data_IF_496504760015
#
_entry.id   IF_496504760015
#
_cell.length_a   1.000
_cell.length_b   1.000
_cell.length_c   1.000
_cell.angle_alpha   90.00
_cell.angle_beta   90.00
_cell.angle_gamma   90.00
#
_symmetry.space_group_name_H-M   'P 1'
#
loop_
_entity.id
_entity.type
_entity.pdbx_description
1 polymer ?
#
# COMPACT_ATOMS: atom_id res chain seq x y z
N UNK A 1 14.74 11.12 -13.69
CA UNK A 1 14.81 13.16 -13.73
C UNK A 1 15.98 13.06 -14.54
N UNK A 2 17.27 12.48 -14.82
CA UNK A 2 17.77 12.97 -16.04
C UNK A 2 17.45 12.52 -17.05
N UNK A 3 16.95 11.56 -17.55
CA UNK A 3 16.27 11.56 -19.03
C UNK A 3 14.87 12.15 -19.04
N UNK A 4 14.07 11.76 -18.36
CA UNK A 4 12.69 12.90 -18.42
C UNK A 4 12.39 13.86 -17.79
N UNK A 5 13.50 14.75 -17.43
CA UNK A 5 13.10 16.10 -16.66
C UNK A 5 12.49 16.02 -15.36
N UNK A 6 11.35 16.08 -15.48
CA UNK A 6 10.52 16.03 -13.97
C UNK A 6 9.31 14.61 -14.19
N UNK A 7 9.23 14.44 -12.47
CA UNK A 7 8.40 12.66 -12.55
C UNK A 7 7.35 14.40 -11.48
N UNK A 8 5.94 13.38 -12.09
CA UNK A 8 4.90 14.52 -11.32
C UNK A 8 3.74 12.98 -10.99
N UNK A 9 4.09 12.03 -10.85
CA UNK A 9 3.24 11.13 -10.31
C UNK A 9 4.16 9.90 -9.95
N UNK A 10 3.98 9.61 -8.25
CA UNK A 10 4.61 8.01 -8.28
C UNK A 10 3.67 7.19 -7.94
N UNK A 11 4.00 5.90 -8.16
CA UNK A 11 3.07 4.82 -7.28
C UNK A 11 3.95 4.02 -6.56
N UNK A 12 4.12 3.85 -5.23
CA UNK A 12 4.43 3.15 -4.29
C UNK A 12 3.65 1.84 -4.66
N UNK A 13 3.90 0.80 -5.47
CA UNK A 13 2.91 -0.84 -5.31
C UNK A 13 3.63 -1.41 -5.18
N UNK A 14 4.75 -1.74 -5.19
CA UNK A 14 5.40 -2.75 -4.38
C UNK A 14 5.36 -3.01 -3.04
N UNK A 15 5.42 -4.54 -3.32
CA UNK A 15 5.33 -4.87 -1.76
C UNK A 15 5.26 -6.91 -1.28
N UNK A 16 5.44 -6.98 -0.79
CA UNK A 16 5.08 -8.59 0.15
C UNK A 16 4.88 -9.05 1.15
N UNK A 17 4.37 -10.34 1.33
CA UNK A 17 3.72 -10.50 2.69
C UNK A 17 4.23 -11.29 3.40
N UNK A 18 4.11 -10.80 4.41
CA UNK A 18 5.24 -12.23 5.79
C UNK A 18 4.13 -13.58 5.78
N UNK A 19 5.58 -14.32 6.00
CA UNK A 19 5.08 -15.77 6.19
C UNK A 19 4.83 -16.19 8.04
N UNK A 20 5.21 -15.51 8.13
CA UNK A 20 5.19 -15.82 9.86
C UNK A 20 4.12 -14.65 10.51
N UNK A 21 2.83 -15.49 10.48
CA UNK A 21 1.29 -14.26 10.95
C UNK A 21 1.71 -13.74 12.61
N UNK A 22 1.73 -14.44 13.31
CA UNK A 22 1.96 -14.12 14.55
C UNK A 22 3.62 -14.23 15.33
N UNK A 23 3.46 -12.54 15.85
CA UNK A 23 4.78 -12.17 16.72
C UNK A 23 5.62 -12.93 17.12
N UNK A 24 4.91 -14.15 17.65
CA UNK A 24 5.94 -15.10 18.62
C UNK A 24 6.80 -15.45 17.48
N UNK A 25 6.93 -16.04 16.21
CA UNK A 25 7.41 -16.04 15.33
C UNK A 25 7.98 -15.89 14.16
N UNK A 26 7.78 -14.45 14.36
CA UNK A 26 8.66 -13.69 13.58
C UNK A 26 10.47 -13.78 13.68
N UNK A 27 10.91 -13.71 12.79
CA UNK A 27 12.27 -13.78 13.03
C UNK A 27 12.89 -12.14 12.71
N UNK A 28 13.58 -11.36 13.18
CA UNK A 28 14.59 -10.52 13.08
C UNK A 28 14.30 -9.81 11.09
N UNK A 29 14.69 -11.13 10.78
CA UNK A 29 15.31 -11.13 9.12
C UNK A 29 14.12 -10.82 8.50
N UNK A 30 12.83 -11.76 9.04
CA UNK A 30 11.35 -11.11 8.41
C UNK A 30 11.10 -10.34 8.24
N UNK A 31 11.21 -9.64 9.50
CA UNK A 31 10.76 -8.26 10.04
C UNK A 31 11.62 -7.09 9.03
N UNK A 32 12.49 -6.80 9.14
CA UNK A 32 13.46 -6.02 8.69
C UNK A 32 13.50 -6.82 6.47
N UNK A 33 12.79 -8.01 6.23
CA UNK A 33 12.79 -7.90 4.95
C UNK A 33 11.29 -7.34 4.83
N UNK A 34 10.33 -7.30 5.56
CA UNK A 34 8.87 -7.00 5.19
C UNK A 34 9.14 -5.37 5.25
N UNK A 35 9.63 -4.87 6.50
CA UNK A 35 10.39 -3.25 6.52
C UNK A 35 10.44 -2.51 4.93
N UNK A 36 11.65 -3.48 5.03
CA UNK A 36 12.25 -3.12 3.64
C UNK A 36 11.84 -2.59 2.39
N UNK A 37 10.66 -3.44 2.28
CA UNK A 37 10.01 -2.97 0.84
C UNK A 37 8.61 -2.40 1.16
N UNK A 38 7.74 -2.89 2.17
CA UNK A 38 6.29 -2.12 2.63
C UNK A 38 6.43 -0.88 3.38
N UNK A 39 7.94 -0.50 3.89
CA UNK A 39 7.92 0.85 4.61
C UNK A 39 9.14 1.97 3.76
N UNK A 40 10.73 1.19 3.99
CA UNK A 40 11.60 1.78 3.61
C UNK A 40 11.77 1.99 2.38
N UNK A 41 11.22 1.26 1.28
CA UNK A 41 10.93 1.23 -0.45
C UNK A 41 10.42 2.62 -0.66
N UNK A 42 9.29 2.76 0.22
CA UNK A 42 8.12 3.93 0.00
C UNK A 42 8.63 5.18 0.31
N UNK A 43 9.38 5.44 1.22
CA UNK A 43 10.23 6.40 2.02
C UNK A 43 10.96 6.89 0.98
N UNK A 44 11.91 5.72 0.65
CA UNK A 44 13.18 6.23 -0.16
C UNK A 44 13.03 7.02 -1.37
N UNK A 45 12.10 5.97 -2.47
CA UNK A 45 11.58 6.44 -3.65
C UNK A 45 10.37 7.97 -3.59
N UNK A 46 9.81 8.26 -2.23
CA UNK A 46 9.17 9.36 -2.34
C UNK A 46 10.30 10.49 -2.10
N UNK A 47 11.49 10.24 -0.95
CA UNK A 47 12.22 11.16 -0.83
C UNK A 47 13.50 11.13 -1.71
N UNK A 48 13.24 10.76 -2.95
CA UNK A 48 13.96 10.93 -4.26
C UNK A 48 13.16 11.92 -5.41
N UNK A 49 11.86 11.69 -5.03
CA UNK A 49 11.18 12.80 -6.08
C UNK A 49 10.85 13.80 -5.69
N UNK A 50 10.78 13.74 -4.12
CA UNK A 50 9.89 15.24 -3.51
C UNK A 50 10.19 16.58 -4.24
N UNK A 51 11.68 16.49 -4.12
CA UNK A 51 12.09 17.66 -4.07
C UNK A 51 11.70 18.47 -5.97
N UNK A 52 11.98 17.28 -6.67
CA UNK A 52 11.53 17.90 -8.12
C UNK A 52 9.84 18.46 -8.42
N UNK A 53 9.45 17.48 -7.18
CA UNK A 53 7.99 17.64 -7.07
C UNK A 53 7.65 19.12 -6.69
N UNK A 54 8.27 19.82 -5.23
CA UNK A 54 8.03 20.94 -5.06
C UNK A 54 8.50 21.71 -5.88
N UNK A 55 9.76 21.17 -6.84
CA UNK A 55 10.25 22.85 -7.64
C UNK A 55 9.24 22.69 -8.92
N UNK A 56 8.49 22.14 -9.24
CA UNK A 56 7.48 21.90 -10.03
C UNK A 56 5.79 22.52 -9.46
N UNK A 57 6.01 22.41 -8.45
CA UNK A 57 4.58 22.86 -7.68
C UNK A 57 3.54 22.10 -8.30
N UNK A 58 4.02 20.75 -8.13
CA UNK A 58 3.04 19.56 -8.82
C UNK A 58 4.01 18.24 -8.22
N UNK A 59 2.91 17.60 -7.15
CA UNK A 59 3.05 16.00 -7.31
C UNK A 59 2.16 15.25 -7.06
N UNK A 60 1.88 14.00 -7.68
CA UNK A 60 0.97 13.33 -6.99
C UNK A 60 1.76 12.03 -6.29
N UNK A 61 1.79 11.45 -4.97
CA UNK A 61 1.71 10.13 -4.68
C UNK A 61 0.87 9.24 -4.14
N UNK A 62 0.75 7.72 -4.89
CA UNK A 62 -0.19 7.06 -4.72
C UNK A 62 0.88 5.97 -4.36
N UNK A 63 0.12 5.38 -3.15
CA UNK A 63 0.87 4.24 -2.14
C UNK A 63 -0.26 3.54 -1.79
N UNK A 64 -0.29 1.96 -2.45
CA UNK A 64 -0.89 0.96 -2.18
C UNK A 64 -0.61 0.34 -1.25
N UNK A 65 -1.41 0.44 0.27
CA UNK A 65 -0.98 0.16 1.55
C UNK A 65 -1.86 -1.16 1.58
N UNK A 66 -2.59 -1.41 2.68
CA UNK A 66 -3.80 -2.26 3.05
C UNK A 66 -4.46 -2.16 3.91
N UNK A 67 -5.98 -2.94 3.80
CA UNK A 67 -6.50 -2.61 5.16
C UNK A 67 -6.14 -2.98 6.63
N UNK A 68 -5.09 -4.10 6.56
CA UNK A 68 -4.32 -4.48 7.83
C UNK A 68 -3.56 -3.19 8.26
N UNK A 69 -3.71 -2.11 7.39
CA UNK A 69 -2.80 -0.78 7.94
C UNK A 69 -4.07 -0.49 8.86
N UNK A 70 -5.09 -0.69 8.83
CA UNK A 70 -6.00 0.14 9.63
C UNK A 70 -6.70 -0.80 11.14
N UNK A 71 -6.54 -2.54 10.55
CA UNK A 71 -7.50 -3.33 10.87
C UNK A 71 -6.28 -4.79 11.17
N UNK A 72 -4.86 -4.44 11.75
CA UNK A 72 -4.63 -5.66 12.10
C UNK A 72 -4.70 -6.48 12.48
N UNK A 73 -4.04 -7.88 12.07
CA UNK A 73 -4.63 -9.19 12.44
C UNK A 73 -3.39 -10.30 11.92
N UNK A 74 -4.20 -11.35 12.75
CA UNK A 74 -3.35 -12.82 12.11
C UNK A 74 -3.07 -13.06 10.19
N UNK A 75 -4.33 -12.68 9.43
CA UNK A 75 -4.09 -12.37 7.86
C UNK A 75 -2.96 -11.78 7.67
N UNK A 76 -2.76 -10.50 8.19
CA UNK A 76 -1.99 -9.67 7.55
C UNK A 76 -0.52 -9.96 8.10
N UNK A 77 -0.49 -10.28 9.65
CA UNK A 77 0.49 -10.79 10.74
C UNK A 77 1.37 -9.32 11.01
N UNK A 78 2.16 -9.60 11.88
CA UNK A 78 2.58 -8.46 13.03
C UNK A 78 3.77 -7.51 12.28
N UNK A 79 4.63 -7.72 11.12
CA UNK A 79 5.72 -7.32 10.39
C UNK A 79 4.37 -6.69 9.21
N UNK A 80 3.87 -7.46 8.98
CA UNK A 80 3.04 -6.43 7.47
C UNK A 80 2.34 -5.45 7.96
N UNK A 81 1.67 -5.58 8.94
CA UNK A 81 0.67 -4.69 9.26
C UNK A 81 1.16 -3.29 9.71
N UNK A 82 2.41 -3.97 10.17
CA UNK A 82 3.00 -2.56 11.17
C UNK A 82 3.63 -1.90 9.60
N UNK A 83 4.46 -2.64 9.02
CA UNK A 83 5.01 -1.78 7.57
C UNK A 83 4.01 -1.25 6.81
N UNK A 84 2.77 -1.17 6.39
CA UNK A 84 1.82 -0.87 5.94
C UNK A 84 1.14 0.23 6.45
N UNK A 85 1.09 0.23 7.88
CA UNK A 85 0.14 1.17 8.75
C UNK A 85 1.57 2.49 8.94
N UNK A 86 2.92 1.98 8.67
CA UNK A 86 4.38 2.62 8.32
C UNK A 86 4.22 3.86 7.48
N UNK A 87 3.47 3.06 6.05
CA UNK A 87 3.56 3.87 5.03
C UNK A 87 2.44 4.60 4.81
N UNK A 88 1.13 4.02 5.67
CA UNK A 88 -0.06 5.45 5.64
C UNK A 88 0.17 6.55 6.34
N UNK A 89 1.21 6.55 7.42
CA UNK A 89 1.07 7.48 8.44
C UNK A 89 2.64 7.89 7.59
N UNK A 90 3.05 7.71 6.55
CA UNK A 90 3.94 8.72 6.39
C UNK A 90 3.43 9.59 4.94
N UNK A 91 2.23 8.75 4.23
CA UNK A 91 1.21 9.22 3.41
C UNK A 91 0.49 11.04 4.13
N UNK A 92 0.14 10.71 5.03
CA UNK A 92 -0.53 11.19 5.99
C UNK A 92 0.22 12.72 6.47
N UNK A 93 1.42 12.32 7.04
CA UNK A 93 2.40 13.28 6.99
C UNK A 93 2.70 14.05 6.18
N UNK A 94 2.95 13.57 4.65
CA UNK A 94 3.44 14.63 3.71
C UNK A 94 2.11 15.21 3.30
N UNK A 95 1.14 14.68 3.70
CA UNK A 95 0.00 15.82 2.86
C UNK A 95 -0.40 16.88 3.88
N UNK A 96 -0.19 16.42 5.05
CA UNK A 96 0.16 17.73 6.16
C UNK A 96 1.06 18.94 6.14
N UNK A 97 1.99 18.47 5.92
CA UNK A 97 3.34 19.08 5.30
C UNK A 97 3.71 20.03 3.80
N UNK A 98 2.97 19.19 2.89
CA UNK A 98 3.08 19.45 1.53
C UNK A 98 2.56 19.94 0.55
N UNK A 99 0.91 20.32 1.05
CA UNK A 99 0.03 20.08 0.53
C UNK A 99 -0.09 21.32 -0.10
N UNK A 100 0.19 22.81 0.71
CA UNK A 100 0.41 23.93 0.22
C UNK A 100 1.54 24.48 -0.76
N UNK A 101 2.49 23.52 -0.67
CA UNK A 101 3.43 23.28 -2.10
C UNK A 101 3.16 22.42 -3.17
N UNK A 102 2.01 22.11 -3.35
CA UNK A 102 1.38 21.34 -4.75
C UNK A 102 1.50 20.40 -4.63
N UNK A 103 2.08 19.12 -3.43
CA UNK A 103 1.87 18.19 -3.37
C UNK A 103 1.03 17.05 -2.59
N UNK A 104 0.51 16.40 -3.19
CA UNK A 104 -0.73 15.47 -2.57
C UNK A 104 -0.07 14.02 -2.92
N UNK A 105 -0.91 13.11 -1.95
CA UNK A 105 -0.96 11.73 -1.30
C UNK A 105 -2.01 11.10 -1.05
N UNK A 106 -2.15 10.16 -2.02
CA UNK A 106 -3.59 9.00 -1.72
C UNK A 106 -3.01 7.93 -1.33
N UNK A 107 -3.76 6.99 -0.27
CA UNK A 107 -3.39 6.40 0.36
C UNK A 107 -4.67 4.63 -0.26
N UNK A 108 -4.16 4.04 -0.93
CA UNK A 108 -5.05 3.08 -1.57
C UNK A 108 -5.19 1.87 -0.42
N UNK A 109 -6.16 1.20 -0.31
CA UNK A 109 -6.58 0.16 1.40
C UNK A 109 -6.99 -0.72 1.04
N UNK A 110 -6.31 -1.82 -0.15
CA UNK A 110 -7.22 -2.86 -0.49
C UNK A 110 -7.76 -3.84 0.39
N UNK A 111 -8.50 -4.87 1.24
CA UNK A 111 -8.73 -6.03 1.69
C UNK A 111 -8.28 -7.24 0.27
N UNK A 112 -8.74 -8.43 0.43
CA UNK A 112 -7.79 -8.85 -0.48
C UNK A 112 -8.17 -9.09 -2.21
N UNK A 113 -7.11 -8.99 -2.52
CA UNK A 113 -6.82 -9.09 -3.79
C UNK A 113 -6.53 -10.33 -4.44
N UNK A 114 -6.86 -10.89 -5.17
CA UNK A 114 -6.46 -12.07 -5.99
C UNK A 114 -4.61 -11.87 -7.12
N UNK A 115 -4.01 -11.77 -6.16
CA UNK A 115 -2.72 -11.49 -6.85
C UNK A 115 -1.34 -12.72 -6.52
N UNK A 116 -0.35 -12.38 -6.95
CA UNK A 116 0.49 -13.30 -6.50
C UNK A 116 1.09 -13.16 -4.89
N UNK A 117 0.93 -12.43 -4.49
CA UNK A 117 0.86 -12.04 -3.11
C UNK A 117 0.46 -12.77 -2.27
N UNK A 118 -0.33 -13.48 -2.70
CA UNK A 118 -1.25 -14.80 -2.19
C UNK A 118 -0.32 -16.06 -1.65
N UNK A 119 0.58 -16.29 -2.94
CA UNK A 119 1.95 -17.45 -2.74
C UNK A 119 2.62 -17.09 -1.22
N UNK A 120 2.68 -15.78 -0.65
CA UNK A 120 3.45 -16.00 0.57
C UNK A 120 2.57 -16.07 2.14
N UNK A 121 1.15 -16.24 1.97
CA UNK A 121 0.56 -16.76 2.71
C UNK A 121 1.08 -18.61 2.93
N UNK A 122 1.17 -18.93 4.29
CA UNK A 122 1.37 -19.91 5.03
C UNK A 122 0.09 -21.12 4.43
N UNK A 123 -1.20 -20.38 4.24
CA UNK A 123 -2.24 -21.00 3.78
C UNK A 123 -2.55 -20.45 3.01
N UNK A 124 -2.68 -20.67 1.71
CA UNK A 124 -3.04 -20.55 0.16
C UNK A 124 -4.34 -20.48 0.04
N UNK A 125 -5.09 -19.30 -0.21
CA UNK A 125 -6.77 -19.84 -0.51
C UNK A 125 -7.01 -20.37 -1.32
N UNK A 126 -8.05 -21.46 -1.75
CA UNK A 126 -8.24 -21.84 -2.67
C UNK A 126 -8.95 -21.22 -3.79
N UNK A 127 -9.62 -21.93 -4.77
CA UNK A 127 -10.44 -21.49 -5.81
C UNK A 127 -11.65 -20.63 -5.22
N UNK A 128 -12.15 -20.82 -4.80
CA UNK A 128 -13.61 -21.31 -4.41
C UNK A 128 -13.42 -19.46 -3.81
N UNK A 129 -12.84 -19.48 -2.16
CA UNK A 129 -11.56 -18.38 -1.59
C UNK A 129 -11.60 -17.06 -2.71
N UNK A 130 -10.73 -17.65 -3.62
CA UNK A 130 -9.84 -16.72 -4.61
C UNK A 130 -10.89 -16.22 -5.68
N UNK A 131 -12.25 -16.74 -6.10
CA UNK A 131 -13.26 -16.26 -6.75
C UNK A 131 -14.17 -15.33 -5.62
N UNK A 132 -14.17 -14.57 -4.33
CA UNK A 132 -14.57 -13.46 -3.94
C UNK A 132 -14.02 -12.40 -3.78
N UNK A 133 -12.75 -12.52 -4.27
CA UNK A 133 -11.62 -11.47 -4.05
C UNK A 133 -11.60 -10.50 -4.83
N UNK A 134 -11.00 -9.11 -4.79
CA UNK A 134 -11.25 -8.29 -5.88
C UNK A 134 -10.08 -8.87 -6.98
N UNK A 135 -10.36 -8.04 -7.95
CA UNK A 135 -8.55 -8.24 -8.75
C UNK A 135 -8.01 -7.26 -9.01
N UNK A 136 -6.47 -7.32 -9.31
CA UNK A 136 -5.58 -6.23 -9.70
C UNK A 136 -6.27 -4.66 -10.34
N UNK A 137 -7.24 -5.14 -11.19
CA UNK A 137 -7.83 -4.02 -12.33
C UNK A 137 -8.94 -2.94 -11.23
N UNK A 138 -9.53 -3.61 -10.22
CA UNK A 138 -9.99 -2.75 -8.88
C UNK A 138 -9.47 -2.18 -8.84
N UNK A 139 -8.34 -1.88 -7.82
CA UNK A 139 -7.25 -1.32 -7.55
C UNK A 139 -6.53 -0.33 -8.17
N UNK A 140 -6.15 -1.06 -10.02
CA UNK A 140 -5.67 -0.16 -11.11
C UNK A 140 -6.51 0.89 -11.28
N UNK A 141 -8.00 0.76 -11.36
CA UNK A 141 -8.91 1.82 -11.27
C UNK A 141 -8.92 2.95 -10.23
N UNK A 142 -8.74 3.10 -9.07
CA UNK A 142 -8.40 3.64 -8.28
C UNK A 142 -7.09 4.47 -8.01
N UNK A 143 -6.24 3.78 -8.60
CA UNK A 143 -4.74 4.40 -8.73
C UNK A 143 -5.21 5.35 -9.75
N UNK A 144 -6.13 4.86 -10.85
CA UNK A 144 -5.88 5.66 -12.20
C UNK A 144 -7.05 7.23 -11.52
N UNK A 145 -7.97 7.02 -10.70
CA UNK A 145 -8.86 7.89 -10.24
C UNK A 145 -7.94 9.02 -9.78
N UNK A 146 -7.11 8.66 -8.60
CA UNK A 146 -5.87 9.06 -7.66
C UNK A 146 -5.42 10.16 -8.74
N UNK A 147 -4.54 9.59 -9.66
CA UNK A 147 -3.89 9.95 -10.85
C UNK A 147 -4.34 11.39 -11.53
N UNK A 148 -5.58 10.85 -11.86
CA UNK A 148 -6.19 12.35 -12.93
C UNK A 148 -7.50 12.74 -12.03
N UNK A 149 -7.18 12.84 -10.97
CA UNK A 149 -7.90 14.17 -10.42
C UNK A 149 -7.46 15.56 -10.24
N UNK A 150 -8.24 16.44 -10.90
CA UNK A 150 -7.38 17.72 -10.82
C UNK A 150 -7.14 18.52 -9.51
N UNK A 151 -5.68 18.84 -9.62
CA UNK A 151 -4.85 19.05 -9.19
C UNK A 151 -5.36 19.87 -7.69
N UNK A 152 -6.13 20.68 -8.26
CA UNK A 152 -6.60 21.49 -6.75
C UNK A 152 -7.98 20.50 -5.56
N UNK A 153 -7.63 18.58 -5.82
CA UNK A 153 -8.23 17.85 -4.57
C UNK A 153 -7.31 16.87 -4.69
N UNK A 154 -7.63 16.42 -3.40
CA UNK A 154 -6.70 14.97 -2.63
C UNK A 154 -7.74 14.36 -3.11
N UNK A 155 -7.51 13.02 -3.39
CA UNK A 155 -8.44 11.93 -2.48
C UNK A 155 -7.21 10.90 -1.34
N UNK A 156 -7.41 11.46 0.06
CA UNK A 156 -6.20 11.41 0.95
C UNK A 156 -6.16 9.90 1.15
N UNK A 157 -7.59 8.63 1.21
CA UNK A 157 -7.54 7.88 1.15
C UNK A 157 -8.74 7.11 0.86
N UNK A 158 -8.27 5.59 0.26
CA UNK A 158 -9.53 4.99 -0.25
C UNK A 158 -9.56 3.39 0.75
N UNK A 159 -10.50 3.12 1.13
CA UNK A 159 -10.53 1.71 1.42
C UNK A 159 -11.86 0.80 0.76
N UNK A 160 -11.37 -0.47 0.14
CA UNK A 160 -11.71 -1.54 -0.85
C UNK A 160 -11.76 -2.61 0.16
N UNK A 161 -12.77 -3.07 -0.29
CA UNK A 161 -13.29 -4.44 0.35
C UNK A 161 -14.10 -5.23 -1.03
N UNK A 162 -13.45 -6.62 -1.08
CA UNK A 162 -14.72 -7.49 -1.16
C UNK A 162 -16.10 -7.23 -1.14
N UNK A 163 -17.62 -7.36 -1.95
CA UNK A 163 -18.53 -7.19 -1.66
C UNK A 163 -18.94 -8.50 -0.81
N UNK A 164 -18.52 -9.37 -1.35
CA UNK A 164 -18.79 -10.80 -0.34
C UNK A 164 -17.66 -10.99 0.85
N UNK A 165 -18.08 -10.96 1.70
CA UNK A 165 -17.33 -11.64 3.23
C UNK A 165 -17.55 -12.74 3.17
N UNK A 166 -16.12 -13.33 3.11
CA UNK A 166 -15.74 -14.94 3.54
C UNK A 166 -15.50 -15.36 5.04
N UNK A 167 -15.05 -16.80 5.30
CA UNK A 167 -15.09 -16.96 6.29
C UNK A 167 -13.41 -17.45 6.33
N UNK A 168 -12.49 -16.63 6.92
CA UNK A 168 -10.79 -16.71 6.72
C UNK A 168 -10.36 -17.52 7.74
N UNK A 169 -11.21 -18.09 9.21
CA UNK A 169 -10.78 -19.03 10.07
C UNK A 169 -9.57 -19.92 9.39
N UNK A 170 -9.44 -20.69 9.25
CA UNK A 170 -8.76 -21.64 8.59
C UNK A 170 -7.27 -21.24 8.10
N UNK A 171 -7.37 -19.93 7.43
CA UNK A 171 -6.03 -19.42 7.48
C UNK A 171 -5.16 -18.75 8.13
N UNK A 172 -5.93 -18.44 9.78
CA UNK A 172 -5.34 -17.88 10.32
C UNK A 172 -5.32 -18.76 11.98
N UNK A 173 -4.91 -20.50 11.55
CA UNK A 173 -4.76 -21.15 13.20
C UNK A 173 -3.41 -21.56 12.68
#
# INVERSE_FOLDING_TARGET
IKSFGSIHILVNNAGHSSFARSIRYTSDEEWESVFKVNADGVFKLTQSVIENMIDNKCGTIITVSSIAALNPGLLGGASYSSAKAASLALMRSINSELNDKGIRTSTIMPAEVDTPILKGRPINPDNDARATMMMPEDVASMILLCATMPHRTVIQEIVMAPIKDRDRSVEIE
#
